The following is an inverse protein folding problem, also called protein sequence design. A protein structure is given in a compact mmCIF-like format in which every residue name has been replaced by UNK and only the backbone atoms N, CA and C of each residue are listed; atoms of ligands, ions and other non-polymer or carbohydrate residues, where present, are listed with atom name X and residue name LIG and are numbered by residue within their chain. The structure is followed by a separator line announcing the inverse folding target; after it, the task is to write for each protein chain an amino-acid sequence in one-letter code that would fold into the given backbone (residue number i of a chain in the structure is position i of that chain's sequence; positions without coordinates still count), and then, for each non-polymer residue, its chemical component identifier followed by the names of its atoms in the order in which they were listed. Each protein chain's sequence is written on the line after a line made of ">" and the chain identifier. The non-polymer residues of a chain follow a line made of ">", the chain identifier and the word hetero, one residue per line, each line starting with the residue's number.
data_IF_327776042149
#
_entry.id   IF_327776042149
#
_cell.length_a   1.000
_cell.length_b   1.000
_cell.length_c   1.000
_cell.angle_alpha   90.00
_cell.angle_beta   90.00
_cell.angle_gamma   90.00
#
_symmetry.space_group_name_H-M   'P 1'
#
loop_
_entity.id
_entity.type
_entity.pdbx_description
1 polymer ?
#
# COMPACT_ATOMS: atom_id res chain seq x y z
N UNK A 1 27.67 -16.93 16.27
CA UNK A 1 27.54 -15.71 15.87
C UNK A 1 26.82 -16.19 14.59
N UNK A 2 25.34 -15.96 14.35
CA UNK A 2 25.07 -16.51 12.97
C UNK A 2 25.26 -15.00 12.14
N UNK A 3 26.06 -15.80 11.32
CA UNK A 3 26.68 -14.98 9.81
C UNK A 3 25.30 -14.42 9.60
N UNK A 4 25.58 -12.49 9.23
CA UNK A 4 24.60 -11.72 8.09
C UNK A 4 24.37 -12.65 7.37
N UNK A 5 23.03 -12.54 6.74
CA UNK A 5 22.50 -13.05 5.17
C UNK A 5 23.53 -11.90 4.09
N UNK A 6 23.74 -12.75 3.37
CA UNK A 6 24.39 -12.05 2.08
C UNK A 6 22.80 -11.61 1.48
N UNK A 7 23.84 -10.51 1.29
CA UNK A 7 22.66 -9.01 0.66
C UNK A 7 22.24 -9.74 -0.81
N UNK A 8 20.95 -9.56 -1.08
CA UNK A 8 20.05 -10.50 -2.14
C UNK A 8 20.14 -9.68 -3.12
N UNK A 9 21.52 -10.02 -3.88
CA UNK A 9 21.78 -9.31 -4.83
C UNK A 9 21.38 -9.02 -6.66
N UNK A 10 20.26 -10.11 -6.46
CA UNK A 10 19.19 -10.39 -7.79
C UNK A 10 18.12 -9.13 -7.52
N UNK A 11 18.34 -8.51 -9.19
CA UNK A 11 17.60 -7.58 -9.50
C UNK A 11 15.84 -7.76 -9.17
N UNK A 12 15.32 -6.71 -8.27
CA UNK A 12 14.04 -6.84 -8.66
C UNK A 12 13.21 -6.67 -10.04
N UNK A 13 12.59 -8.03 -10.66
CA UNK A 13 11.97 -8.28 -11.48
C UNK A 13 10.03 -7.97 -11.04
N UNK A 14 9.49 -8.25 -9.90
CA UNK A 14 8.21 -8.75 -10.01
C UNK A 14 7.64 -7.30 -8.57
N UNK A 15 7.04 -6.24 -9.18
CA UNK A 15 6.74 -5.42 -7.98
C UNK A 15 4.93 -5.53 -7.64
N UNK A 16 4.68 -5.72 -6.38
CA UNK A 16 3.04 -5.45 -6.45
C UNK A 16 3.04 -4.22 -5.99
N UNK A 17 2.07 -3.16 -6.37
CA UNK A 17 1.85 -1.97 -5.94
C UNK A 17 0.12 -2.18 -5.62
N UNK A 18 0.19 -1.74 -4.06
CA UNK A 18 -1.49 -1.74 -3.52
C UNK A 18 -1.96 -0.10 -3.06
N UNK A 19 -3.25 -0.10 -3.81
CA UNK A 19 -3.28 1.45 -3.45
C UNK A 19 -4.97 0.80 -2.86
N UNK A 20 -5.61 1.84 -2.16
CA UNK A 20 -6.57 2.05 -1.71
C UNK A 20 -8.40 2.03 -2.06
N UNK A 21 -7.80 3.09 -2.96
CA UNK A 21 -9.41 3.54 -3.77
C UNK A 21 -9.24 3.63 -5.33
N UNK A 22 -10.12 3.34 -6.18
CA UNK A 22 -9.98 3.37 -8.01
C UNK A 22 -9.87 4.79 -8.06
N UNK A 23 -9.71 6.20 -7.30
CA UNK A 23 -9.11 7.45 -8.22
C UNK A 23 -7.51 7.33 -8.00
N UNK A 24 -6.91 6.26 -7.36
CA UNK A 24 -5.39 6.05 -7.10
C UNK A 24 -5.12 5.67 -7.93
N UNK A 25 -5.91 3.97 -7.91
CA UNK A 25 -5.90 3.24 -8.77
C UNK A 25 -5.31 3.34 -10.80
N UNK A 26 -6.45 3.93 -10.77
CA UNK A 26 -6.16 4.42 -12.60
C UNK A 26 -5.46 5.62 -13.16
N UNK A 27 -4.80 6.88 -12.12
CA UNK A 27 -3.83 7.16 -13.28
C UNK A 27 -2.20 6.48 -13.06
N UNK A 28 -2.11 5.46 -12.27
CA UNK A 28 -1.20 4.40 -12.12
C UNK A 28 -0.77 3.21 -13.20
N UNK A 29 -2.40 2.73 -12.94
CA UNK A 29 -2.62 1.82 -14.13
C UNK A 29 -2.72 2.52 -15.79
N UNK A 30 -3.30 3.86 -16.07
CA UNK A 30 -2.96 4.30 -17.18
C UNK A 30 -1.51 4.37 -17.50
N UNK A 31 -0.84 5.09 -16.76
CA UNK A 31 0.79 5.59 -16.73
C UNK A 31 1.86 4.34 -17.20
N UNK A 32 0.98 3.53 -16.65
CA UNK A 32 2.28 1.59 -16.95
C UNK A 32 1.48 1.28 -17.74
N UNK A 33 0.39 1.19 -18.62
CA UNK A 33 -0.83 0.57 -19.33
C UNK A 33 -0.88 -0.36 -18.79
N UNK A 34 -1.14 -0.67 -17.89
CA UNK A 34 -1.46 -1.97 -17.32
C UNK A 34 -2.87 -2.49 -18.04
N UNK A 35 -3.50 -3.68 -17.69
CA UNK A 35 -4.53 -4.28 -18.51
C UNK A 35 -4.98 -4.78 -16.84
N UNK A 36 -6.24 -4.99 -17.04
CA UNK A 36 -6.94 -5.67 -15.94
C UNK A 36 -7.50 -7.32 -15.87
N UNK A 37 -6.77 -8.22 -14.94
CA UNK A 37 -6.64 -9.06 -15.10
C UNK A 37 -8.00 -9.64 -14.94
N UNK A 38 -9.27 -10.74 -16.13
CA UNK A 38 -10.50 -10.87 -15.67
C UNK A 38 -11.11 -11.39 -15.15
N UNK A 39 -11.77 -11.09 -13.93
CA UNK A 39 -12.15 -11.86 -12.89
C UNK A 39 -12.65 -13.25 -13.62
N UNK A 40 -12.30 -14.25 -13.07
CA UNK A 40 -12.69 -15.93 -13.69
C UNK A 40 -14.19 -15.76 -13.40
N UNK A 41 -15.17 -15.82 -14.80
CA UNK A 41 -16.20 -16.40 -14.44
C UNK A 41 -15.88 -17.55 -13.51
N UNK A 42 -17.22 -17.83 -12.77
CA UNK A 42 -17.33 -18.96 -12.33
C UNK A 42 -17.87 -20.30 -13.34
N UNK A 43 -16.73 -20.84 -13.87
CA UNK A 43 -16.95 -22.60 -14.56
C UNK A 43 -17.72 -22.50 -13.39
N UNK A 44 -18.88 -22.88 -14.50
CA UNK A 44 -19.77 -24.33 -13.49
C UNK A 44 -19.12 -25.23 -13.64
N UNK A 45 -18.86 -26.04 -12.41
CA UNK A 45 -18.06 -27.10 -12.30
C UNK A 45 -18.50 -28.36 -13.11
N UNK A 46 -18.14 -28.69 -14.60
CA UNK A 46 -18.39 -29.95 -15.81
C UNK A 46 -17.16 -30.35 -15.01
N UNK A 47 -17.18 -31.65 -14.52
CA UNK A 47 -16.13 -32.39 -14.05
C UNK A 47 -15.74 -33.53 -15.30
N UNK A 48 -15.88 -32.90 -16.13
CA UNK A 48 -15.79 -33.90 -17.66
C UNK A 48 -14.46 -32.95 -18.04
N UNK A 49 -14.42 -31.87 -18.20
CA UNK A 49 -13.23 -31.65 -18.49
C UNK A 49 -12.27 -31.40 -18.05
N UNK A 50 -12.00 -32.05 -16.92
CA UNK A 50 -10.46 -31.45 -15.88
C UNK A 50 -9.40 -32.71 -16.10
N UNK A 51 -9.63 -33.32 -16.99
CA UNK A 51 -9.05 -34.44 -17.61
C UNK A 51 -8.01 -34.50 -18.45
N UNK A 52 -8.07 -33.28 -19.07
CA UNK A 52 -7.55 -32.88 -20.36
C UNK A 52 -6.27 -31.61 -20.63
N UNK A 53 -6.67 -30.75 -19.51
CA UNK A 53 -6.17 -29.33 -19.54
C UNK A 53 -5.14 -29.14 -18.06
N UNK A 54 -4.51 -30.03 -18.26
CA UNK A 54 -3.67 -29.65 -17.12
C UNK A 54 -2.64 -28.82 -17.12
N UNK A 55 -2.38 -27.95 -18.24
CA UNK A 55 -1.16 -27.04 -18.63
C UNK A 55 -1.93 -25.50 -18.39
N UNK A 56 -3.15 -24.90 -18.15
CA UNK A 56 -3.13 -23.81 -17.92
C UNK A 56 -4.67 -24.19 -17.06
N UNK A 57 -4.13 -24.62 -16.05
CA UNK A 57 -4.36 -23.68 -14.10
C UNK A 57 -3.94 -22.22 -14.05
N UNK A 58 -4.67 -21.45 -15.06
CA UNK A 58 -4.37 -20.31 -14.33
C UNK A 58 -5.45 -20.21 -12.76
N UNK A 59 -4.27 -20.62 -11.90
CA UNK A 59 -5.08 -20.45 -10.34
C UNK A 59 -5.51 -19.36 -10.61
N UNK A 60 -7.07 -18.86 -10.45
CA UNK A 60 -7.83 -17.91 -9.61
C UNK A 60 -6.83 -16.98 -8.90
N UNK A 61 -6.61 -15.95 -9.08
CA UNK A 61 -5.76 -15.04 -8.27
C UNK A 61 -6.00 -15.10 -7.19
N UNK A 62 -7.90 -14.43 -7.17
CA UNK A 62 -8.87 -13.95 -6.00
C UNK A 62 -9.59 -15.01 -5.83
N UNK A 63 -10.45 -15.46 -5.08
CA UNK A 63 -11.17 -16.19 -5.40
C UNK A 63 -12.64 -15.72 -5.41
N UNK A 64 -13.33 -15.91 -6.31
CA UNK A 64 -13.90 -15.60 -7.35
C UNK A 64 -15.53 -14.44 -6.58
N UNK A 65 -15.36 -14.79 -5.29
CA UNK A 65 -16.27 -14.46 -4.67
C UNK A 65 -16.18 -12.81 -4.26
N UNK A 66 -15.01 -12.33 -4.37
CA UNK A 66 -13.98 -11.29 -3.67
C UNK A 66 -14.03 -9.90 -4.67
N UNK A 67 -14.27 -8.89 -4.31
CA UNK A 67 -14.33 -7.57 -5.20
C UNK A 67 -12.77 -7.11 -6.13
N UNK A 68 -12.08 -7.87 -5.54
CA UNK A 68 -10.76 -7.57 -5.62
C UNK A 68 -10.36 -7.17 -7.06
N UNK A 69 -9.39 -6.24 -7.38
CA UNK A 69 -9.09 -6.01 -8.98
C UNK A 69 -8.05 -6.08 -8.98
N UNK A 70 -7.24 -7.12 -9.81
CA UNK A 70 -5.89 -6.64 -10.43
C UNK A 70 -5.61 -5.92 -11.73
N UNK A 71 -4.49 -5.07 -11.63
CA UNK A 71 -3.97 -4.64 -13.30
C UNK A 71 -2.96 -4.83 -13.27
N UNK A 72 -2.23 -5.76 -14.19
CA UNK A 72 -0.69 -6.04 -14.66
C UNK A 72 -0.52 -5.93 -15.71
N UNK A 73 0.74 -5.51 -16.44
CA UNK A 73 1.67 -5.28 -17.11
C UNK A 73 3.43 -5.50 -16.75
N UNK A 74 4.18 -5.18 -17.82
CA UNK A 74 5.15 -5.61 -18.01
C UNK A 74 5.98 -3.43 -18.62
N UNK A 75 6.15 -3.27 -17.45
CA UNK A 75 7.17 -1.99 -17.50
C UNK A 75 9.16 -1.97 -17.46
N UNK A 76 9.32 -1.51 -18.78
CA UNK A 76 10.93 -2.09 -18.49
C UNK A 76 11.14 -3.49 -18.48
N UNK A 77 12.07 -3.81 -17.45
CA UNK A 77 12.61 -4.77 -16.97
C UNK A 77 11.29 -5.18 -16.09
N UNK A 78 10.67 -4.66 -15.36
CA UNK A 78 9.59 -5.18 -14.22
C UNK A 78 8.41 -5.53 -14.73
N UNK A 79 7.86 -6.53 -13.84
CA UNK A 79 6.32 -7.30 -13.65
C UNK A 79 5.87 -5.91 -12.98
N UNK A 80 4.69 -5.60 -12.90
CA UNK A 80 4.06 -4.71 -12.59
C UNK A 80 2.44 -5.53 -12.23
N UNK A 81 1.98 -5.60 -11.19
CA UNK A 81 0.99 -6.17 -10.68
C UNK A 81 0.37 -5.08 -9.30
N UNK A 82 -0.88 -3.75 -10.03
CA UNK A 82 -1.30 -3.51 -9.35
C UNK A 82 -2.69 -4.22 -8.47
N UNK A 83 -2.87 -3.81 -7.29
CA UNK A 83 -3.89 -4.61 -6.40
C UNK A 83 -4.78 -3.47 -5.53
N UNK A 84 -6.05 -3.55 -5.96
CA UNK A 84 -6.92 -2.45 -5.62
C UNK A 84 -8.15 -3.00 -4.70
N UNK A 85 -8.55 -3.44 -3.45
CA UNK A 85 -9.83 -4.24 -3.23
C UNK A 85 -10.80 -3.91 -3.46
N UNK A 86 -11.13 -3.01 -4.35
CA UNK A 86 -12.39 -3.33 -5.35
C UNK A 86 -13.93 -2.16 -4.65
N UNK A 87 -15.04 -2.46 -4.77
CA UNK A 87 -15.84 -1.49 -4.25
C UNK A 87 -16.31 -2.85 -3.26
N UNK A 88 -16.86 -2.38 -2.18
CA UNK A 88 -18.00 -2.76 -0.96
C UNK A 88 -19.33 -3.63 -2.23
N UNK A 89 -18.95 -4.85 -2.09
CA UNK A 89 -21.29 -5.36 -3.13
C UNK A 89 -22.42 -4.56 -2.49
N UNK A 90 -22.24 -4.34 -0.96
CA UNK A 90 -23.33 -3.54 -0.20
C UNK A 90 -23.25 -2.15 -0.27
N UNK A 91 -22.33 -1.18 -0.36
CA UNK A 91 -22.37 -0.11 -0.43
C UNK A 91 -22.12 0.78 -1.86
N UNK A 92 -21.18 -0.04 -2.56
CA UNK A 92 -20.86 0.82 -3.81
C UNK A 92 -19.73 1.08 -3.59
N UNK A 93 -19.20 1.63 -2.72
CA UNK A 93 -17.87 2.66 -2.51
C UNK A 93 -16.43 1.57 -1.98
N UNK A 94 -15.39 1.92 -2.20
CA UNK A 94 -14.43 1.67 -2.20
C UNK A 94 -14.25 1.10 -0.86
N UNK A 95 -13.25 -0.54 -0.94
CA UNK A 95 -12.99 -0.80 0.27
C UNK A 95 -11.90 -0.57 0.87
N UNK A 96 -12.02 0.76 1.62
CA UNK A 96 -10.76 1.10 2.08
C UNK A 96 -10.86 0.53 3.88
N UNK A 97 -9.58 0.69 4.50
CA UNK A 97 -9.26 0.66 5.74
C UNK A 97 -8.20 -0.57 6.04
N UNK A 98 -8.21 -1.02 6.99
CA UNK A 98 -7.06 -1.87 7.53
C UNK A 98 -7.41 -3.40 7.31
N UNK A 99 -8.93 -3.97 7.33
CA UNK A 99 -9.39 -5.51 6.94
C UNK A 99 -9.07 -5.69 5.26
N UNK A 100 -9.49 -4.89 4.30
CA UNK A 100 -9.46 -4.80 3.40
C UNK A 100 -7.73 -4.81 2.74
N UNK A 101 -7.16 -3.90 2.73
CA UNK A 101 -5.43 -3.86 2.81
C UNK A 101 -4.97 -5.19 3.17
N UNK A 102 -5.10 -5.72 4.84
CA UNK A 102 -4.52 -6.76 5.25
C UNK A 102 -4.78 -7.85 3.98
N UNK A 103 -5.96 -8.14 3.99
CA UNK A 103 -6.17 -9.41 3.57
C UNK A 103 -5.67 -9.47 1.30
N UNK A 104 -5.87 -8.51 0.95
CA UNK A 104 -5.63 -8.18 -0.11
C UNK A 104 -4.05 -8.27 -0.56
N UNK A 105 -3.22 -7.55 0.62
CA UNK A 105 -2.03 -7.49 0.89
C UNK A 105 -1.26 -9.26 0.61
N UNK A 106 -2.49 -9.93 1.69
CA UNK A 106 -1.91 -11.27 2.27
C UNK A 106 -1.65 -11.73 0.71
N UNK A 107 -3.23 -11.90 -0.06
CA UNK A 107 -3.23 -12.39 -1.39
C UNK A 107 -2.48 -12.37 -2.11
N UNK A 108 -1.98 -11.22 -2.44
CA UNK A 108 -1.01 -10.83 -3.38
C UNK A 108 0.38 -11.26 -3.39
N UNK A 109 0.64 -11.61 -2.00
CA UNK A 109 2.35 -12.36 -1.77
C UNK A 109 1.96 -13.33 -1.95
N UNK A 110 1.01 -14.01 -1.32
CA UNK A 110 0.74 -15.75 -1.91
C UNK A 110 0.75 -16.20 -3.46
N UNK A 111 0.18 -15.45 -4.60
CA UNK A 111 0.03 -15.68 -5.35
C UNK A 111 1.03 -15.02 -6.24
N UNK A 112 1.42 -13.71 -6.06
CA UNK A 112 2.38 -13.30 -6.91
C UNK A 112 3.66 -13.46 -6.79
N UNK A 113 4.22 -13.70 -5.40
CA UNK A 113 5.37 -13.96 -4.70
C UNK A 113 6.10 -12.85 -5.27
N UNK A 114 6.13 -11.35 -4.72
CA UNK A 114 6.32 -10.42 -5.06
C UNK A 114 8.00 -10.20 -4.36
N UNK A 115 9.10 -9.50 -5.58
CA UNK A 115 10.23 -9.26 -4.48
C UNK A 115 9.97 -7.90 -3.65
N UNK A 116 9.63 -7.00 -4.13
CA UNK A 116 9.35 -5.66 -3.41
C UNK A 116 7.37 -5.02 -3.33
N UNK A 117 6.98 -5.13 -2.30
CA UNK A 117 5.50 -4.13 -2.55
C UNK A 117 5.78 -2.78 -2.05
N UNK A 118 4.87 -1.70 -3.03
CA UNK A 118 4.75 -0.29 -2.87
C UNK A 118 3.47 -0.09 -2.37
N UNK A 119 3.06 0.28 -1.17
CA UNK A 119 1.82 1.03 -1.09
C UNK A 119 1.90 2.66 -1.37
N UNK A 120 1.15 2.65 -2.58
CA UNK A 120 0.97 3.90 -2.84
C UNK A 120 -0.88 4.26 -2.36
N UNK A 121 -0.67 5.83 -1.61
CA UNK A 121 -2.16 6.14 -1.56
C UNK A 121 -1.44 7.78 -0.81
N UNK A 122 -2.85 7.96 -0.98
CA UNK A 122 -3.31 9.57 -0.24
C UNK A 122 -3.08 9.51 1.08
N UNK A 123 -3.21 10.64 1.79
CA UNK A 123 -2.81 10.57 3.32
C UNK A 123 -2.94 12.01 4.20
N UNK A 124 -3.49 12.30 5.48
CA UNK A 124 -3.61 13.56 5.80
C UNK A 124 -2.28 13.53 6.39
N UNK A 125 -1.49 15.24 6.37
CA UNK A 125 -0.52 15.32 6.76
C UNK A 125 -0.81 16.60 8.35
N UNK A 126 0.37 16.41 9.13
CA UNK A 126 1.11 17.39 9.83
C UNK A 126 0.99 18.53 9.79
N UNK A 127 0.74 19.90 9.97
CA UNK A 127 1.31 21.11 9.41
C UNK A 127 2.56 21.38 10.18
N UNK A 128 2.14 20.76 11.20
CA UNK A 128 3.53 21.09 12.76
C UNK A 128 4.78 20.29 12.53
N UNK A 129 4.67 19.30 11.61
CA UNK A 129 5.72 17.90 11.04
C UNK A 129 6.07 18.37 9.83
N UNK A 130 5.91 19.70 8.94
CA UNK A 130 6.06 19.98 7.68
C UNK A 130 5.79 19.48 6.74
N UNK A 131 4.32 19.25 6.84
CA UNK A 131 3.84 18.97 5.84
C UNK A 131 2.98 20.11 5.22
N UNK A 132 2.61 19.62 3.74
CA UNK A 132 1.69 20.76 2.66
C UNK A 132 0.60 19.56 1.64
N UNK A 133 -0.08 19.98 1.30
CA UNK A 133 -0.56 19.44 0.47
C UNK A 133 -0.16 19.21 -0.64
N UNK A 134 -0.28 18.25 -1.31
CA UNK A 134 0.83 17.91 -2.70
C UNK A 134 2.05 17.36 -2.08
N UNK A 135 2.66 17.66 -0.92
CA UNK A 135 3.76 16.47 -0.95
C UNK A 135 3.90 15.07 -0.88
N UNK A 136 5.02 14.75 -1.30
CA UNK A 136 5.03 12.95 -1.37
C UNK A 136 6.16 13.13 -0.21
N UNK A 137 5.48 11.93 0.91
CA UNK A 137 6.57 11.32 1.71
C UNK A 137 6.88 9.98 1.46
N UNK A 138 8.15 9.42 1.34
CA UNK A 138 8.82 7.71 1.88
C UNK A 138 8.27 7.88 3.50
N UNK A 139 7.90 6.56 3.57
CA UNK A 139 7.44 6.57 5.47
C UNK A 139 8.48 5.71 5.49
N UNK A 140 8.68 5.78 6.74
CA UNK A 140 10.02 5.10 7.55
C UNK A 140 9.69 3.90 8.76
N UNK A 141 8.28 4.22 8.80
CA UNK A 141 7.57 3.04 9.78
C UNK A 141 6.42 3.65 10.16
N UNK A 142 5.30 2.76 10.12
CA UNK A 142 3.98 2.62 10.62
C UNK A 142 3.85 1.93 11.62
N UNK A 143 2.61 2.72 12.47
CA UNK A 143 2.17 2.34 13.66
C UNK A 143 0.87 2.47 13.48
N UNK A 144 -0.44 1.51 14.21
CA UNK A 144 -2.05 2.01 14.99
C UNK A 144 -2.03 2.92 15.87
N UNK A 145 -3.13 4.17 15.76
CA UNK A 145 -3.01 4.46 16.40
C UNK A 145 -4.65 4.25 16.91
N UNK A 146 -5.49 3.39 16.60
CA UNK A 146 -6.77 2.67 16.96
C UNK A 146 -7.11 1.99 17.66
N UNK A 147 -5.85 1.03 17.94
CA UNK A 147 -5.86 -0.41 18.35
C UNK A 147 -5.45 -0.66 19.60
N UNK A 148 -6.04 -0.42 20.37
CA UNK A 148 -6.52 -0.08 22.01
C UNK A 148 -6.61 -1.55 22.54
N UNK A 149 -5.75 -1.83 23.85
CA UNK A 149 -5.60 -2.93 23.96
C UNK A 149 -5.02 -2.75 25.72
N UNK A 150 -6.00 -2.31 26.55
CA UNK A 150 -5.29 -1.92 27.64
C UNK A 150 -5.02 -3.21 29.07
N UNK A 151 -4.02 -3.77 28.09
CA UNK A 151 -3.72 -4.75 28.94
C UNK A 151 -2.10 -5.26 28.97
N UNK A 152 -1.89 -4.94 30.36
CA UNK A 152 -0.43 -5.10 30.50
C UNK A 152 0.61 -6.16 29.62
N UNK A 153 1.31 -5.72 29.15
CA UNK A 153 2.25 -6.47 27.76
C UNK A 153 1.21 -6.20 26.41
N UNK A 154 -0.28 -5.65 26.25
CA UNK A 154 -0.25 -5.40 24.76
C UNK A 154 0.01 -4.13 24.36
N UNK A 155 0.57 -3.42 25.04
CA UNK A 155 0.69 -1.95 24.39
C UNK A 155 1.21 -1.81 23.30
N UNK A 156 2.29 -2.43 23.36
CA UNK A 156 3.50 -2.37 21.59
C UNK A 156 2.99 -3.54 20.89
N UNK A 157 2.29 -4.33 21.20
CA UNK A 157 1.49 -5.37 20.31
C UNK A 157 0.33 -4.26 19.85
N UNK A 158 -0.77 -3.54 20.24
CA UNK A 158 -1.50 -2.55 19.86
C UNK A 158 -0.44 -1.22 18.69
N UNK A 159 0.21 -0.70 19.11
CA UNK A 159 0.93 0.24 18.55
C UNK A 159 1.30 -0.36 17.46
N UNK A 160 1.80 -1.89 17.23
CA UNK A 160 2.23 -2.62 16.22
C UNK A 160 3.52 -1.88 15.30
N UNK A 161 4.06 -0.86 16.03
CA UNK A 161 5.16 -0.59 15.11
C UNK A 161 6.04 -1.73 14.34
N UNK A 162 6.58 -1.08 12.95
CA UNK A 162 6.99 -1.54 12.02
C UNK A 162 7.75 -0.65 11.16
N UNK A 163 8.53 -0.88 10.70
CA UNK A 163 10.26 0.16 10.10
C UNK A 163 9.37 -0.35 8.56
N UNK A 164 9.31 0.68 7.43
CA UNK A 164 9.48 -0.28 6.17
C UNK A 164 10.80 -0.43 5.79
N UNK A 165 10.51 -0.80 4.64
CA UNK A 165 12.08 -1.40 3.92
C UNK A 165 13.03 -0.10 3.72
N UNK A 166 13.77 0.32 4.11
CA UNK A 166 14.95 1.29 4.29
C UNK A 166 15.58 1.76 2.75
N UNK A 167 14.90 2.28 2.07
CA UNK A 167 15.47 2.88 0.79
C UNK A 167 16.53 4.45 0.73
N UNK A 168 17.71 4.48 1.59
CA UNK A 168 18.51 5.40 1.44
C UNK A 168 19.09 6.13 0.21
N UNK A 169 19.54 5.44 -0.70
CA UNK A 169 19.73 5.71 -2.10
C UNK A 169 18.38 5.94 -3.48
N UNK A 170 16.93 5.48 -2.61
CA UNK A 170 16.38 5.76 -3.39
C UNK A 170 15.52 7.66 -3.12
N UNK A 171 15.86 7.51 -1.71
CA UNK A 171 15.13 9.43 -0.95
C UNK A 171 16.55 10.20 -1.71
N UNK A 172 17.51 10.00 -1.56
CA UNK A 172 18.37 10.97 -2.09
C UNK A 172 18.53 11.25 -3.31
N UNK A 173 18.24 10.11 -4.21
CA UNK A 173 17.91 10.26 -5.86
C UNK A 173 17.01 11.22 -6.18
N UNK A 174 15.64 10.86 -5.68
CA UNK A 174 14.76 11.81 -6.19
C UNK A 174 14.47 12.86 -4.86
N UNK A 175 15.38 12.81 -4.18
CA UNK A 175 15.19 13.87 -2.93
C UNK A 175 13.73 14.34 -2.15
N UNK A 176 13.26 13.06 -1.71
CA UNK A 176 11.66 12.65 -1.22
C UNK A 176 12.08 13.13 0.34
N UNK A 177 10.42 14.05 0.89
CA UNK A 177 10.43 13.68 2.14
C UNK A 177 10.22 12.72 2.50
N UNK A 178 10.75 12.30 4.05
CA UNK A 178 10.62 11.02 5.16
C UNK A 178 9.74 11.55 6.24
N UNK A 179 8.79 10.43 6.39
CA UNK A 179 7.67 10.92 7.41
C UNK A 179 7.59 9.09 8.03
N UNK A 180 6.60 9.54 9.20
CA UNK A 180 6.40 8.24 10.01
C UNK A 180 4.81 8.28 9.89
N UNK A 181 4.36 7.29 9.38
CA UNK A 181 2.67 7.16 9.56
C UNK A 181 1.97 6.47 10.50
N UNK A 182 0.93 7.08 10.46
CA UNK A 182 0.06 6.43 11.99
C UNK A 182 -1.32 6.34 11.10
N UNK A 183 -1.79 4.80 11.19
CA UNK A 183 -2.70 3.78 10.64
C UNK A 183 -3.93 3.78 11.68
N UNK A 184 -5.14 3.94 10.93
CA UNK A 184 -6.27 3.86 11.59
C UNK A 184 -7.91 3.87 10.65
N UNK A 185 -9.06 2.72 11.11
CA UNK A 185 -10.15 2.64 10.16
C UNK A 185 -11.22 3.28 10.24
N UNK A 186 -10.75 5.20 10.65
CA UNK A 186 -11.39 6.14 10.89
C UNK A 186 -11.09 7.38 10.44
N UNK A 187 -11.82 7.52 9.63
CA UNK A 187 -11.33 9.28 8.75
C UNK A 187 -11.14 10.32 9.86
N UNK A 188 -11.95 10.75 10.49
CA UNK A 188 -12.24 11.26 11.72
C UNK A 188 -11.62 10.73 13.21
N UNK A 189 -10.86 11.82 13.86
CA UNK A 189 -9.96 11.76 14.80
C UNK A 189 -10.76 11.86 16.06
N UNK A 190 -10.88 11.11 17.19
CA UNK A 190 -11.07 11.28 18.49
C UNK A 190 -9.25 11.77 19.03
N UNK A 191 -10.33 12.89 20.75
CA UNK A 191 -8.84 13.12 21.56
C UNK A 191 -8.06 11.84 21.94
N UNK A 192 -9.03 10.61 22.19
CA UNK A 192 -7.91 9.21 21.79
C UNK A 192 -7.22 9.17 20.79
N UNK A 193 -7.26 9.06 19.74
CA UNK A 193 -6.75 8.76 18.55
C UNK A 193 -5.41 9.49 18.58
N UNK A 194 -6.07 10.99 18.43
CA UNK A 194 -4.84 12.31 18.45
C UNK A 194 -4.13 12.08 19.59
N UNK A 195 -4.07 11.54 20.76
CA UNK A 195 -2.98 11.42 21.86
C UNK A 195 -2.11 10.25 21.06
N UNK A 196 -2.86 9.18 20.76
CA UNK A 196 -2.09 7.95 20.05
C UNK A 196 -0.85 8.25 19.39
N UNK A 197 -1.50 8.99 18.18
CA UNK A 197 -1.03 9.80 16.79
C UNK A 197 0.38 10.55 16.95
N UNK A 198 0.22 11.17 18.20
CA UNK A 198 1.36 12.22 18.67
C UNK A 198 2.04 11.31 18.96
N UNK A 199 2.19 10.25 20.19
CA UNK A 199 2.96 9.32 20.68
C UNK A 199 3.71 8.25 19.58
N UNK A 200 2.62 8.02 18.39
CA UNK A 200 3.40 8.00 17.48
C UNK A 200 4.82 8.46 16.72
N UNK A 201 4.64 9.76 17.39
CA UNK A 201 5.42 10.95 16.56
C UNK A 201 5.06 11.23 14.60
N UNK A 202 4.01 11.11 14.27
CA UNK A 202 3.40 10.83 13.22
C UNK A 202 3.41 11.98 12.34
N UNK A 203 4.17 12.15 10.83
CA UNK A 203 4.14 13.44 10.03
C UNK A 203 3.04 13.06 9.07
N UNK A 204 2.24 11.98 9.25
CA UNK A 204 1.08 11.51 8.17
C UNK A 204 0.32 10.50 8.92
N UNK A 205 -0.89 10.64 8.26
CA UNK A 205 -2.20 9.25 8.86
C UNK A 205 -2.85 8.56 7.45
N UNK A 206 -2.93 7.56 7.42
CA UNK A 206 -3.68 6.83 6.67
C UNK A 206 -4.77 6.06 7.19
N UNK A 207 -5.55 4.97 6.43
CA UNK A 207 -6.45 4.04 6.83
C UNK A 207 -5.90 2.53 6.56
N UNK A 208 -4.43 2.14 6.15
CA UNK A 208 -3.99 1.23 5.30
C UNK A 208 -2.66 0.62 5.71
N UNK A 209 -1.55 1.98 5.62
CA UNK A 209 0.00 1.40 5.76
C UNK A 209 0.16 0.55 6.66
N UNK A 210 0.04 0.70 8.22
CA UNK A 210 0.65 -0.15 9.55
C UNK A 210 -0.43 -1.69 9.02
N UNK A 211 -1.34 -1.76 8.38
CA UNK A 211 -1.73 -3.55 7.85
C UNK A 211 -1.15 -3.41 7.03
N UNK A 212 -0.98 -3.56 6.11
CA UNK A 212 0.06 -3.67 4.73
C UNK A 212 1.63 -4.08 5.44
N UNK A 213 1.88 -2.89 6.18
CA UNK A 213 3.41 -3.31 6.83
C UNK A 213 3.08 -4.65 7.58
N UNK A 214 1.94 -4.52 8.23
CA UNK A 214 2.07 -5.72 9.02
C UNK A 214 1.74 -7.33 8.54
N UNK A 215 1.56 -7.23 7.41
CA UNK A 215 1.33 -8.91 6.69
C UNK A 215 2.34 -8.11 6.09
N UNK A 216 3.43 -7.94 4.99
CA UNK A 216 4.31 -7.36 4.71
C UNK A 216 5.60 -8.06 5.81
N UNK A 217 5.65 -7.67 6.92
CA UNK A 217 6.76 -8.04 7.75
C UNK A 217 6.64 -9.33 8.63
N UNK A 218 4.97 -10.07 8.43
CA UNK A 218 5.03 -11.29 9.00
C UNK A 218 5.73 -12.03 7.94
N UNK A 219 4.84 -11.89 6.47
CA UNK A 219 5.56 -12.60 5.57
C UNK A 219 6.61 -12.45 4.75
N UNK A 220 7.91 -11.71 5.65
CA UNK A 220 9.64 -11.39 5.19
C UNK A 220 9.50 -10.67 4.15
N UNK A 221 8.04 -9.92 2.96
CA UNK A 221 8.68 -9.38 1.90
C UNK A 221 8.93 -7.76 2.09
N UNK A 222 10.18 -7.34 1.35
CA UNK A 222 10.03 -5.48 1.75
C UNK A 222 8.63 -4.88 1.26
N UNK A 223 8.69 -3.53 2.17
CA UNK A 223 7.59 -2.95 1.64
C UNK A 223 8.15 -1.54 1.75
N UNK A 224 7.78 -0.69 0.82
CA UNK A 224 7.90 0.76 0.69
C UNK A 224 6.50 1.52 0.81
N UNK A 225 6.44 2.65 1.56
CA UNK A 225 5.18 3.48 1.34
C UNK A 225 5.17 4.69 0.79
N UNK A 226 5.11 4.77 -0.17
CA UNK A 226 4.84 6.52 -1.05
C UNK A 226 3.35 7.14 -1.02
N UNK A 227 3.35 8.31 -0.12
CA UNK A 227 1.95 8.58 0.25
C UNK A 227 2.21 10.23 -0.38
N UNK A 228 1.37 10.78 -0.74
CA UNK A 228 0.65 12.38 -1.45
C UNK A 228 -0.69 12.70 0.01
N UNK A 229 -0.01 13.66 0.38
CA UNK A 229 -0.68 14.38 1.54
C UNK A 229 -2.45 15.31 0.55
N UNK A 230 -3.38 14.89 0.65
CA UNK A 230 -4.64 15.71 0.46
C UNK A 230 -5.23 16.61 1.39
N UNK A 231 -4.92 16.24 2.82
CA UNK A 231 -5.51 17.18 3.74
C UNK A 231 -4.63 17.34 4.96
N UNK A 232 -4.27 18.56 5.62
CA UNK A 232 -3.67 19.37 6.60
C UNK A 232 -4.49 18.41 8.08
N UNK A 233 -4.43 17.83 9.24
CA UNK A 233 -4.78 16.97 9.93
C UNK A 233 -5.02 18.46 11.00
N UNK A 234 -3.83 19.06 11.51
CA UNK A 234 -3.84 20.38 12.30
C UNK A 234 -4.19 21.51 12.14
N UNK A 235 -5.45 21.83 10.59
CA UNK A 235 -5.35 22.75 9.99
C UNK A 235 -7.00 23.46 10.44
N UNK A 236 -7.35 24.37 9.92
CA UNK A 236 -8.15 25.26 10.26
C UNK A 236 -9.37 24.45 9.50
N UNK A 237 -9.17 24.15 8.55
CA UNK A 237 -10.31 22.77 7.11
C UNK A 237 -10.38 21.93 7.82
N UNK A 238 -12.40 21.38 8.08
CA UNK A 238 -12.43 19.93 8.39
C UNK A 238 -11.65 18.83 7.43
N UNK A 239 -11.34 18.39 7.99
CA UNK A 239 -10.60 17.18 7.23
C UNK A 239 -11.24 16.43 5.86
N UNK A 240 -12.20 16.36 6.27
CA UNK A 240 -13.77 15.61 5.13
C UNK A 240 -13.59 16.14 3.95
N UNK A 241 -13.86 17.58 4.27
CA UNK A 241 -14.10 18.52 2.78
C UNK A 241 -12.45 18.71 2.22
N UNK A 242 -11.44 18.99 3.07
CA UNK A 242 -10.52 18.99 2.40
C UNK A 242 -10.15 17.95 1.98
N UNK A 243 -9.94 16.98 1.98
CA UNK A 243 -9.53 16.01 1.81
C UNK A 243 -10.68 15.59 0.06
N UNK A 244 -12.12 15.54 0.35
CA UNK A 244 -12.84 15.52 -1.05
C UNK A 244 -12.54 16.60 -2.25
N UNK A 245 -12.07 17.83 -1.31
CA UNK A 245 -11.46 19.08 -3.09
C UNK A 245 -10.66 18.59 -3.79
N UNK A 246 -9.30 17.97 -2.68
CA UNK A 246 -8.00 17.60 -3.20
C UNK A 246 -7.66 16.26 -3.63
N UNK A 247 -8.63 15.17 -3.89
CA UNK A 247 -8.37 13.93 -3.90
C UNK A 247 -8.03 14.07 -5.18
N UNK A 248 -8.83 14.51 -6.39
CA UNK A 248 -8.09 13.95 -7.49
C UNK A 248 -7.27 14.79 -7.95
N UNK A 249 -6.31 15.89 -7.69
CA UNK A 249 -5.66 16.37 -8.14
C UNK A 249 -4.02 16.26 -7.06
N UNK A 250 -4.56 15.54 -6.25
CA UNK A 250 -3.49 15.08 -5.54
C UNK A 250 -3.13 13.18 -5.88
N UNK A 251 -4.12 12.96 -6.49
CA UNK A 251 -3.99 11.61 -7.57
C UNK A 251 -2.95 11.67 -8.78
N UNK A 252 -3.34 12.90 -9.21
CA UNK A 252 -2.76 13.24 -10.39
C UNK A 252 -1.21 13.18 -9.80
N UNK A 253 -0.78 14.20 -8.97
CA UNK A 253 0.29 13.84 -8.12
C UNK A 253 1.37 13.03 -7.70
N UNK A 254 0.35 11.93 -7.40
CA UNK A 254 1.14 10.42 -6.56
C UNK A 254 1.40 9.70 -7.74
N UNK A 255 0.75 9.72 -8.96
CA UNK A 255 0.85 8.82 -9.95
C UNK A 255 2.78 9.00 -10.55
N UNK A 256 3.02 10.56 -10.93
CA UNK A 256 4.55 10.67 -11.70
C UNK A 256 5.51 10.44 -10.56
N UNK A 257 4.81 10.59 -8.76
CA UNK A 257 5.79 9.89 -7.98
C UNK A 257 5.94 8.46 -8.08
N UNK A 258 4.88 7.99 -8.25
CA UNK A 258 5.08 6.45 -7.82
C UNK A 258 5.91 5.66 -9.69
N UNK A 259 6.01 6.81 -10.85
CA UNK A 259 6.55 6.28 -11.39
C UNK A 259 8.26 6.77 -11.21
N UNK A 260 8.66 7.62 -11.04
CA UNK A 260 9.65 8.06 -10.56
C UNK A 260 10.06 6.46 -9.54
N UNK A 261 9.11 6.84 -8.19
CA UNK A 261 9.97 5.34 -7.84
C UNK A 261 10.62 4.07 -8.63
N UNK A 262 9.42 3.82 -9.20
CA UNK A 262 9.51 2.60 -9.99
C UNK A 262 10.64 2.40 -11.42
N UNK A 263 10.64 3.86 -11.89
CA UNK A 263 12.09 3.96 -12.78
C UNK A 263 13.42 3.89 -11.70
N UNK A 264 12.86 4.20 -10.73
CA UNK A 264 14.46 4.02 -9.71
C UNK A 264 15.32 2.54 -9.43
N UNK A 265 13.47 2.14 -9.63
CA UNK A 265 13.84 0.48 -8.39
C UNK A 265 14.61 -0.48 -10.32
N UNK A 266 14.49 -0.29 -11.54
CA UNK A 266 14.33 -0.72 -12.11
C UNK A 266 15.99 -1.18 -12.61
N UNK A 267 16.20 -2.09 -12.59
CA UNK A 267 17.71 -3.04 -13.18
C UNK A 267 18.33 -2.71 -11.92
N UNK A 268 17.77 -2.53 -10.47
CA UNK A 268 18.44 -2.83 -9.11
C UNK A 268 17.86 -3.67 -8.02
N UNK A 269 18.57 -4.18 -7.03
CA UNK A 269 18.27 -5.33 -6.16
C UNK A 269 17.96 -4.68 -5.08
N UNK A 270 17.33 -5.27 -4.27
CA UNK A 270 16.54 -4.73 -2.92
C UNK A 270 17.63 -3.82 -1.89
N UNK A 271 18.72 -4.72 -2.27
CA UNK A 271 19.87 -4.25 -1.68
C UNK A 271 20.19 -2.69 -2.03
N UNK A 272 20.18 -2.18 -3.32
CA UNK A 272 20.77 -0.98 -4.13
C UNK A 272 19.43 -0.09 -3.85
N UNK A 273 18.33 -0.20 -2.94
CA UNK A 273 17.36 0.78 -2.59
C UNK A 273 17.58 1.96 -1.80
#
# INVERSE_FOLDING_TARGET
>A
MAGQPKPDIRPILNIVIVVAMETEALPIVNRFRLTQHPRSLSLKRNRALMLCCLQILEFPWFPGRVPWVRYHGTYKDLSINLIWPGKDPASGVDSIGTIPSALVTYAAIQALQPDLIINAGTTGGFKAKGASIGDIFIISDCAFHDRRIPIPGFDLYGVGLRKAFNTPNLIKELNLKVGRLSTGDSLDMTLQDESLIMANDATVIDMEGAAIAYVADLLKVPAIFVKAVTNIVDGDKPIVEEFLENLAAVADVLDPAVEQVVNFINGKSVSEL
#
